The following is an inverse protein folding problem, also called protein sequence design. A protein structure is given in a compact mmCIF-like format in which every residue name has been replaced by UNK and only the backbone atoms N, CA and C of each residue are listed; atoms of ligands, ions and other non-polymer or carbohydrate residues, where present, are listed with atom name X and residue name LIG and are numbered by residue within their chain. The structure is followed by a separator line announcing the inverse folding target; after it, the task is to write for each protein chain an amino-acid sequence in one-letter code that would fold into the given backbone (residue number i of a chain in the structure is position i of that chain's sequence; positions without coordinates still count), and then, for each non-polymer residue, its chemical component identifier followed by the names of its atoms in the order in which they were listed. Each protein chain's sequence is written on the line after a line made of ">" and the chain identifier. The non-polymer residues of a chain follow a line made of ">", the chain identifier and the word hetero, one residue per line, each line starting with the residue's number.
data_IF_190124923020
#
_entry.id   IF_190124923020
#
_cell.length_a   1.000
_cell.length_b   1.000
_cell.length_c   1.000
_cell.angle_alpha   90.00
_cell.angle_beta   90.00
_cell.angle_gamma   90.00
#
_symmetry.space_group_name_H-M   'P 1'
#
loop_
_entity.id
_entity.type
_entity.pdbx_description
1 polymer ?
#
# COMPACT_ATOMS: atom_id res chain seq x y z
N UNK A 1 8.22 35.58 9.19
CA UNK A 1 8.86 33.66 9.79
C UNK A 1 8.42 33.62 8.06
N UNK A 2 9.45 33.44 7.24
CA UNK A 2 9.28 33.07 5.55
C UNK A 2 9.69 31.37 5.82
N UNK A 3 7.74 30.81 5.61
CA UNK A 3 8.13 29.20 5.32
C UNK A 3 8.95 29.18 4.36
N UNK A 4 10.16 28.69 4.37
CA UNK A 4 10.51 28.31 2.84
C UNK A 4 10.34 26.33 2.85
N UNK A 5 9.09 26.18 2.66
CA UNK A 5 8.98 24.46 2.54
C UNK A 5 7.35 24.95 1.21
N UNK A 6 6.74 23.60 0.87
CA UNK A 6 5.76 23.51 0.59
C UNK A 6 4.99 23.34 1.35
N UNK A 7 3.82 24.09 1.20
CA UNK A 7 2.54 24.68 2.29
C UNK A 7 1.81 22.98 2.44
N UNK A 8 1.73 22.53 3.03
CA UNK A 8 0.87 21.67 3.56
C UNK A 8 -0.33 21.07 2.51
N UNK A 9 -1.39 22.09 2.76
CA UNK A 9 -2.14 22.32 1.57
C UNK A 9 -2.16 21.53 0.37
N UNK A 10 -0.99 22.28 -0.30
CA UNK A 10 -0.79 21.44 -1.53
C UNK A 10 -0.05 20.30 -1.25
N UNK A 11 0.52 19.64 -0.48
CA UNK A 11 0.88 18.26 -0.38
C UNK A 11 0.03 17.23 -0.59
N UNK A 12 -1.11 17.94 0.48
CA UNK A 12 -2.25 16.82 0.82
C UNK A 12 -3.42 16.74 -0.39
N UNK A 13 -3.64 17.88 -1.24
CA UNK A 13 -4.39 18.08 -2.21
C UNK A 13 -3.63 16.75 -3.61
N UNK A 14 -2.42 17.47 -3.83
CA UNK A 14 -1.50 16.66 -4.64
C UNK A 14 -1.58 15.28 -4.22
N UNK A 15 -1.38 14.45 -3.20
CA UNK A 15 -1.39 13.27 -2.77
C UNK A 15 -2.76 13.06 -2.76
N UNK A 16 -3.72 13.65 -2.47
CA UNK A 16 -5.71 13.26 -2.65
C UNK A 16 -5.66 12.72 -3.97
N UNK A 17 -4.95 14.45 -4.88
CA UNK A 17 -5.33 14.04 -6.30
C UNK A 17 -5.17 12.66 -6.99
N UNK A 18 -3.47 12.40 -6.71
CA UNK A 18 -2.60 11.22 -7.15
C UNK A 18 -3.28 9.85 -6.67
N UNK A 19 -3.95 9.65 -5.06
CA UNK A 19 -4.57 8.41 -4.81
C UNK A 19 -6.24 8.08 -5.44
N UNK A 20 -6.82 9.14 -5.86
CA UNK A 20 -7.95 9.03 -6.45
C UNK A 20 -7.39 8.71 -8.33
N UNK A 21 -6.59 9.20 -8.90
CA UNK A 21 -6.13 8.51 -9.84
C UNK A 21 -5.48 6.88 -9.93
N UNK A 22 -4.64 6.86 -8.41
CA UNK A 22 -4.20 5.05 -8.84
C UNK A 22 -5.27 4.38 -8.51
N UNK A 23 -6.60 4.79 -7.88
CA UNK A 23 -6.91 3.99 -7.35
C UNK A 23 -8.29 3.49 -8.71
N UNK A 24 -8.25 4.28 -10.07
CA UNK A 24 -8.91 3.47 -11.02
C UNK A 24 -8.28 2.27 -11.90
N UNK A 25 -6.64 2.44 -11.44
CA UNK A 25 -5.80 1.89 -12.04
C UNK A 25 -5.71 0.13 -11.24
N UNK A 26 -5.71 0.08 -9.96
CA UNK A 26 -5.33 -1.05 -9.37
C UNK A 26 -6.38 -2.41 -9.47
N UNK A 27 -7.94 -1.72 -8.87
CA UNK A 27 -9.10 -2.32 -8.56
C UNK A 27 -9.13 -3.05 -10.75
N UNK A 28 -9.24 -2.53 -11.09
CA UNK A 28 -9.39 -2.59 -12.56
C UNK A 28 -8.44 -3.58 -13.79
N UNK A 29 -6.94 -3.73 -13.31
CA UNK A 29 -5.86 -4.48 -13.75
C UNK A 29 -6.35 -5.59 -13.94
N UNK A 30 -6.37 -6.45 -13.24
CA UNK A 30 -6.70 -8.27 -13.02
C UNK A 30 -8.04 -8.50 -14.03
N UNK A 31 -8.82 -7.37 -13.84
CA UNK A 31 -10.53 -7.98 -14.61
C UNK A 31 -10.19 -7.23 -16.18
N UNK A 32 -9.25 -6.16 -16.13
CA UNK A 32 -9.54 -5.84 -17.45
C UNK A 32 -8.25 -6.85 -18.28
N UNK A 33 -7.08 -7.04 -17.64
CA UNK A 33 -6.24 -8.07 -18.24
C UNK A 33 -6.88 -9.96 -18.95
N UNK A 34 -7.67 -10.09 -17.59
CA UNK A 34 -8.70 -11.56 -17.98
C UNK A 34 -10.20 -10.94 -18.63
N UNK A 35 -10.74 -9.98 -18.70
CA UNK A 35 -11.93 -10.00 -19.28
C UNK A 35 -11.67 -9.20 -20.26
N UNK A 36 -11.20 -8.44 -20.74
CA UNK A 36 -11.16 -7.68 -21.88
C UNK A 36 -10.14 -7.98 -22.79
N UNK A 37 -8.52 -8.27 -22.41
CA UNK A 37 -7.27 -8.74 -23.25
C UNK A 37 -7.74 -10.55 -23.09
N UNK A 38 -8.44 -11.20 -22.93
CA UNK A 38 -8.57 -12.52 -22.57
C UNK A 38 -7.41 -13.06 -22.53
N UNK A 39 -6.49 -13.02 -21.59
CA UNK A 39 -5.14 -12.91 -20.67
C UNK A 39 -5.30 -14.06 -19.71
N UNK A 40 -4.42 -15.34 -19.24
CA UNK A 40 -4.45 -15.66 -17.90
C UNK A 40 -4.50 -14.87 -17.13
N UNK A 41 -5.05 -15.12 -15.47
CA UNK A 41 -4.83 -14.59 -14.06
C UNK A 41 -3.18 -14.20 -13.62
N UNK A 42 -2.59 -15.55 -14.23
CA UNK A 42 -0.43 -15.80 -13.91
C UNK A 42 -0.36 -14.68 -14.84
N UNK A 43 -0.76 -14.58 -16.19
CA UNK A 43 -0.23 -13.00 -17.04
C UNK A 43 -0.99 -11.80 -16.05
N UNK A 44 -1.83 -11.41 -15.28
CA UNK A 44 -1.72 -10.36 -14.78
C UNK A 44 -1.46 -10.33 -13.45
N UNK A 45 -1.15 -11.51 -12.91
CA UNK A 45 -0.44 -11.71 -11.39
C UNK A 45 1.59 -11.12 -11.81
N UNK A 46 1.73 -11.62 -13.11
CA UNK A 46 3.17 -11.11 -13.41
C UNK A 46 3.34 -9.96 -13.83
N UNK A 47 2.27 -9.09 -14.54
CA UNK A 47 2.50 -8.18 -15.14
C UNK A 47 2.19 -6.67 -13.55
N UNK A 48 1.34 -7.34 -12.62
CA UNK A 48 1.54 -6.56 -11.01
C UNK A 48 2.61 -7.00 -10.26
N UNK A 49 3.53 -7.93 -10.90
CA UNK A 49 4.59 -8.22 -10.13
C UNK A 49 5.80 -7.26 -10.78
N UNK A 50 5.51 -7.01 -11.97
CA UNK A 50 6.67 -5.77 -12.35
C UNK A 50 5.57 -4.14 -12.51
N UNK A 51 4.78 -4.01 -12.20
CA UNK A 51 4.37 -2.81 -11.78
C UNK A 51 5.05 -2.47 -10.27
N UNK A 52 4.59 -3.82 -9.32
CA UNK A 52 5.53 -3.44 -7.86
C UNK A 52 6.52 -3.35 -7.86
N UNK A 53 7.32 -4.04 -8.81
CA UNK A 53 9.00 -4.26 -8.54
C UNK A 53 9.30 -2.51 -9.10
N UNK A 54 8.75 -2.45 -10.33
CA UNK A 54 9.10 -0.82 -10.83
C UNK A 54 9.00 -0.03 -9.66
N UNK A 55 7.19 0.16 -8.89
CA UNK A 55 7.53 1.43 -7.68
C UNK A 55 8.40 1.12 -6.70
N UNK A 56 9.20 0.49 -6.81
CA UNK A 56 10.25 0.11 -5.59
C UNK A 56 11.57 0.46 -6.12
N UNK A 57 11.44 0.52 -7.30
CA UNK A 57 12.77 0.70 -8.35
C UNK A 57 12.53 2.72 -8.01
N UNK A 58 11.39 2.90 -8.53
CA UNK A 58 11.07 4.65 -8.09
C UNK A 58 10.85 5.09 -6.82
N UNK A 59 10.93 4.21 -6.44
CA UNK A 59 10.77 4.80 -4.72
C UNK A 59 12.10 5.38 -4.91
N UNK A 60 13.11 4.26 -4.63
CA UNK A 60 14.19 3.85 -4.73
C UNK A 60 15.20 5.32 -5.48
N UNK A 61 15.07 5.36 -6.46
CA UNK A 61 15.80 5.82 -7.17
C UNK A 61 15.19 7.81 -7.19
N UNK A 62 13.99 8.01 -7.23
CA UNK A 62 13.39 9.10 -6.30
C UNK A 62 14.08 9.75 -4.73
N UNK A 63 13.82 8.72 -3.83
CA UNK A 63 14.58 9.29 -2.85
C UNK A 63 16.20 8.98 -3.12
N UNK A 64 16.72 8.59 -3.42
CA UNK A 64 18.41 9.04 -3.66
C UNK A 64 18.68 10.37 -4.41
N UNK A 65 17.89 10.96 -5.59
CA UNK A 65 17.77 12.03 -6.17
C UNK A 65 17.24 13.51 -5.45
N UNK A 66 16.96 13.19 -4.27
CA UNK A 66 16.12 13.95 -3.87
C UNK A 66 16.91 14.87 -3.06
N UNK A 67 17.93 14.58 -2.53
CA UNK A 67 19.25 15.31 -1.79
C UNK A 67 19.92 15.46 -2.66
N UNK A 68 19.97 15.13 -3.90
CA UNK A 68 21.56 15.35 -4.95
C UNK A 68 20.54 16.27 -6.04
N UNK A 69 19.92 16.55 -6.32
CA UNK A 69 18.98 17.51 -7.38
C UNK A 69 18.00 18.31 -6.86
N UNK A 70 17.41 18.94 -7.67
CA UNK A 70 16.62 19.92 -7.68
C UNK A 70 15.17 19.06 -7.09
N UNK A 71 14.69 19.05 -5.78
CA UNK A 71 13.56 18.23 -5.86
C UNK A 71 12.26 18.64 -6.50
N UNK A 72 12.00 20.07 -6.81
CA UNK A 72 11.02 20.60 -7.53
C UNK A 72 10.91 20.08 -8.83
N UNK A 73 12.16 19.87 -9.73
CA UNK A 73 12.47 19.46 -10.96
C UNK A 73 12.01 18.10 -10.75
N UNK A 74 12.56 17.47 -10.14
CA UNK A 74 12.49 16.00 -10.02
C UNK A 74 10.78 15.95 -10.14
N UNK A 75 10.25 16.30 -9.13
CA UNK A 75 9.04 15.81 -9.20
C UNK A 75 7.88 16.86 -9.82
N UNK A 76 8.15 17.84 -10.73
CA UNK A 76 7.72 17.94 -11.69
C UNK A 76 7.66 16.93 -13.15
N UNK A 77 9.52 16.18 -13.09
CA UNK A 77 9.27 15.68 -14.03
C UNK A 77 8.72 14.26 -14.24
N UNK A 78 8.78 13.92 -12.88
CA UNK A 78 7.99 12.51 -12.40
C UNK A 78 6.42 12.83 -12.67
N UNK A 79 5.82 14.06 -12.33
CA UNK A 79 4.30 14.10 -12.46
C UNK A 79 4.01 14.27 -14.09
N UNK A 80 4.81 14.74 -14.79
CA UNK A 80 4.55 15.36 -16.07
C UNK A 80 4.63 13.85 -16.53
N UNK A 81 5.84 13.21 -16.57
CA UNK A 81 6.22 12.05 -17.14
C UNK A 81 4.94 10.53 -16.98
N UNK A 82 4.70 10.94 -15.52
CA UNK A 82 3.49 10.07 -15.57
C UNK A 82 2.11 10.30 -15.84
N UNK A 83 1.88 11.18 -16.30
CA UNK A 83 0.52 12.42 -17.16
C UNK A 83 0.92 11.82 -18.50
N UNK A 84 1.92 11.88 -19.07
CA UNK A 84 2.33 11.44 -20.43
C UNK A 84 1.95 9.75 -20.62
N UNK A 85 2.34 9.31 -19.88
CA UNK A 85 2.06 7.55 -19.57
C UNK A 85 0.38 7.42 -19.69
N UNK A 86 -0.14 8.18 -18.85
CA UNK A 86 -1.34 7.89 -18.65
C UNK A 86 -2.30 8.12 -19.94
N UNK A 87 -2.01 9.58 -20.73
CA UNK A 87 -2.43 10.04 -21.61
C UNK A 87 -2.60 8.69 -22.99
N UNK A 88 -0.94 8.06 -23.34
CA UNK A 88 -0.83 7.14 -24.12
C UNK A 88 -1.50 5.86 -23.44
N UNK A 89 -1.76 5.82 -22.42
CA UNK A 89 -3.01 4.38 -22.27
C UNK A 89 -4.32 4.49 -22.65
N UNK A 90 -4.34 5.65 -22.54
CA UNK A 90 -6.09 6.15 -23.07
C UNK A 90 -6.19 5.62 -24.92
N UNK A 91 -5.18 5.18 -25.78
CA UNK A 91 -5.14 5.34 -27.13
C UNK A 91 -4.86 3.94 -27.10
N UNK A 92 -3.71 3.53 -26.46
CA UNK A 92 -2.65 2.73 -26.49
C UNK A 92 -3.03 1.62 -25.26
N UNK A 93 -4.20 0.83 -24.95
CA UNK A 93 -4.55 0.02 -23.87
C UNK A 93 -4.65 -1.76 -24.22
N UNK A 94 -4.51 -2.01 -25.56
CA UNK A 94 -4.05 -3.36 -25.78
C UNK A 94 -3.10 -4.18 -25.11
N UNK A 95 -3.21 -5.63 -25.21
CA UNK A 95 -1.94 -6.55 -25.15
C UNK A 95 -0.60 -6.29 -26.06
N UNK A 96 0.52 -6.71 -25.91
CA UNK A 96 0.86 -6.17 -24.56
C UNK A 96 1.53 -4.79 -24.53
N UNK A 97 1.19 -3.98 -24.33
CA UNK A 97 1.18 -2.45 -24.86
C UNK A 97 0.46 -1.93 -22.99
N UNK A 98 -0.43 -2.55 -23.18
CA UNK A 98 -0.86 -2.40 -21.42
C UNK A 98 0.07 -2.58 -20.20
N UNK A 99 0.64 -4.14 -20.32
CA UNK A 99 1.64 -4.43 -19.63
C UNK A 99 2.89 -3.45 -19.23
N UNK A 100 3.25 -3.42 -20.17
CA UNK A 100 4.80 -2.74 -20.55
C UNK A 100 3.86 -0.86 -19.87
N UNK A 101 3.18 -0.42 -20.09
CA UNK A 101 2.97 1.37 -19.86
C UNK A 101 2.25 1.08 -18.07
N UNK A 102 1.59 -0.31 -17.98
CA UNK A 102 1.25 -0.38 -16.39
C UNK A 102 2.95 -0.37 -15.58
N UNK A 103 3.44 -1.04 -15.90
CA UNK A 103 4.79 -1.15 -15.66
C UNK A 103 5.60 0.01 -15.31
N UNK A 104 5.68 1.18 -16.69
CA UNK A 104 6.15 2.27 -15.90
C UNK A 104 5.81 3.32 -15.58
N UNK A 105 4.12 3.03 -15.31
CA UNK A 105 3.34 3.95 -14.28
C UNK A 105 3.46 3.61 -12.91
N UNK A 106 3.73 1.82 -12.39
CA UNK A 106 4.46 2.02 -11.33
C UNK A 106 5.34 2.60 -11.29
N UNK A 107 6.10 3.06 -11.63
CA UNK A 107 7.84 3.22 -11.38
C UNK A 107 7.34 4.99 -11.16
N UNK A 108 6.86 5.97 -11.70
CA UNK A 108 6.56 6.80 -11.77
C UNK A 108 5.16 7.15 -10.07
N UNK A 109 4.48 6.47 -9.89
CA UNK A 109 3.88 5.86 -8.67
C UNK A 109 4.72 5.78 -7.50
N UNK A 110 5.52 4.97 -7.47
CA UNK A 110 6.65 5.24 -6.51
C UNK A 110 7.57 6.01 -6.33
N UNK A 111 7.64 6.68 -7.74
CA UNK A 111 8.65 7.97 -7.42
C UNK A 111 7.60 9.61 -7.15
N UNK A 112 6.66 9.24 -7.45
CA UNK A 112 5.85 10.96 -6.62
C UNK A 112 5.35 10.27 -5.14
N UNK A 113 4.97 9.08 -4.53
CA UNK A 113 4.62 8.83 -3.42
C UNK A 113 5.93 9.08 -2.59
N UNK A 114 7.12 8.83 -2.85
CA UNK A 114 8.29 9.17 -2.44
C UNK A 114 9.11 10.25 -2.37
N UNK A 115 8.57 11.23 -3.46
CA UNK A 115 8.91 12.82 -3.32
C UNK A 115 7.99 13.20 -2.26
N UNK A 116 6.57 13.04 -2.55
CA UNK A 116 5.47 13.64 -1.78
C UNK A 116 5.80 13.62 -0.08
N UNK A 117 6.19 12.09 0.34
CA UNK A 117 6.90 11.96 1.75
C UNK A 117 8.28 12.86 1.79
N UNK A 118 9.36 12.87 0.89
CA UNK A 118 10.36 13.56 1.31
C UNK A 118 10.03 14.88 1.45
N UNK A 119 9.08 15.92 0.94
CA UNK A 119 8.42 17.47 0.76
C UNK A 119 7.79 17.11 2.07
N UNK A 120 7.60 16.24 2.85
CA UNK A 120 6.44 16.66 4.13
C UNK A 120 7.61 16.28 4.99
N UNK A 121 8.76 16.50 5.12
CA UNK A 121 9.43 15.97 5.70
C UNK A 121 10.07 17.54 5.69
N UNK A 122 10.22 18.31 5.22
CA UNK A 122 10.75 19.75 4.80
C UNK A 122 9.80 20.51 5.34
N UNK A 123 8.39 20.15 5.93
CA UNK A 123 7.60 21.18 5.91
C UNK A 123 7.30 22.34 6.95
N UNK A 124 8.21 22.16 8.04
CA UNK A 124 8.68 22.45 9.00
C UNK A 124 7.54 22.30 10.27
N UNK A 125 6.39 21.55 9.97
CA UNK A 125 5.61 21.26 10.90
C UNK A 125 5.80 19.75 11.66
N UNK A 126 4.66 19.43 13.09
CA UNK A 126 5.14 18.09 13.44
C UNK A 126 5.43 17.04 12.77
N UNK A 127 5.86 15.98 12.43
CA UNK A 127 6.32 15.15 11.37
C UNK A 127 5.02 14.00 11.74
N UNK A 128 4.84 14.02 12.78
CA UNK A 128 3.70 13.07 12.80
C UNK A 128 1.94 13.60 12.23
N UNK A 129 2.30 14.70 12.63
CA UNK A 129 0.63 15.50 12.10
C UNK A 129 0.80 15.71 10.78
N UNK A 130 1.64 15.68 10.07
CA UNK A 130 1.94 15.97 8.74
C UNK A 130 1.54 14.56 7.66
N UNK A 131 2.20 13.58 8.61
CA UNK A 131 1.83 11.95 7.84
C UNK A 131 0.71 11.57 8.21
N UNK A 132 -0.11 11.70 9.42
CA UNK A 132 -1.25 11.37 9.63
C UNK A 132 -2.30 12.08 8.48
N UNK A 133 -1.83 13.69 8.11
CA UNK A 133 -2.77 14.16 7.22
C UNK A 133 -2.97 13.45 5.81
N UNK A 134 -1.57 13.07 5.52
CA UNK A 134 -0.68 12.77 4.13
C UNK A 134 -1.75 11.54 4.01
N UNK A 135 -1.90 10.38 5.07
CA UNK A 135 -2.34 9.23 5.30
C UNK A 135 -4.34 9.32 4.85
N UNK A 136 -4.37 10.52 6.00
CA UNK A 136 -6.05 10.51 5.64
C UNK A 136 -6.22 11.18 4.58
N UNK A 137 -5.78 12.28 3.42
CA UNK A 137 -5.59 12.01 2.03
C UNK A 137 -5.45 11.35 1.08
N UNK A 138 -4.59 10.24 1.67
CA UNK A 138 -4.41 9.45 0.75
C UNK A 138 -5.36 8.45 0.45
N UNK A 139 -6.20 7.92 1.96
CA UNK A 139 -7.50 7.02 1.60
C UNK A 139 -8.58 7.39 1.29
N UNK A 140 -8.88 8.98 1.86
CA UNK A 140 -10.55 9.88 1.39
C UNK A 140 -9.87 9.14 -0.40
N UNK A 141 -8.97 9.86 -0.87
CA UNK A 141 -8.84 9.67 -2.68
C UNK A 141 -8.93 8.09 -2.79
N UNK A 142 -8.00 7.43 -2.42
CA UNK A 142 -8.70 5.85 -2.64
C UNK A 142 -10.04 5.44 -2.26
N UNK A 143 -10.99 5.67 -1.44
CA UNK A 143 -12.08 5.73 -1.18
C UNK A 143 -13.26 6.61 -2.44
N UNK A 144 -13.10 7.76 -2.80
CA UNK A 144 -13.62 8.33 -3.79
C UNK A 144 -13.47 7.56 -4.97
N UNK A 145 -12.00 7.56 -5.28
CA UNK A 145 -11.65 6.61 -6.63
C UNK A 145 -12.54 5.28 -6.67
N UNK A 146 -11.92 4.76 -6.05
CA UNK A 146 -13.02 3.23 -5.80
C UNK A 146 -14.70 3.05 -5.71
N UNK A 147 -15.15 4.09 -5.57
CA UNK A 147 -16.62 4.56 -5.48
C UNK A 147 -17.45 4.81 -6.84
N UNK A 148 -16.15 5.33 -7.85
CA UNK A 148 -16.42 5.68 -8.70
C UNK A 148 -16.24 4.80 -10.08
N UNK A 149 -15.11 3.96 -9.88
CA UNK A 149 -14.09 3.13 -10.51
C UNK A 149 -15.32 2.11 -11.11
N UNK A 150 -15.49 1.67 -10.37
CA UNK A 150 -16.55 0.12 -10.92
C UNK A 150 -18.12 0.69 -11.63
N UNK A 151 -19.04 1.75 -11.18
CA UNK A 151 -20.11 2.29 -11.84
C UNK A 151 -19.37 2.78 -13.17
N UNK A 152 -18.23 3.21 -13.21
CA UNK A 152 -17.83 3.88 -14.48
C UNK A 152 -17.47 3.10 -15.82
N UNK A 153 -16.52 2.19 -14.96
CA UNK A 153 -16.24 0.85 -16.21
C UNK A 153 -17.55 -0.02 -16.49
N UNK A 154 -18.39 -0.09 -15.43
CA UNK A 154 -19.49 -0.71 -15.73
C UNK A 154 -20.59 0.17 -17.43
N UNK A 155 -20.32 1.30 -17.00
CA UNK A 155 -21.30 2.28 -17.85
C UNK A 155 -20.27 2.20 -18.94
N UNK A 156 -18.80 1.97 -19.07
CA UNK A 156 -18.29 1.73 -20.54
C UNK A 156 -17.98 0.26 -21.14
N UNK A 157 -19.08 -0.16 -20.54
CA UNK A 157 -19.16 -1.33 -21.41
C UNK A 157 -17.70 -2.15 -21.22
N UNK A 158 -16.98 -2.06 -20.40
CA UNK A 158 -15.50 -2.62 -20.15
C UNK A 158 -14.41 -2.11 -20.86
N UNK A 159 -14.45 -0.95 -21.32
CA UNK A 159 -13.58 0.13 -21.60
C UNK A 159 -13.26 0.86 -20.51
N UNK A 160 -11.72 1.01 -20.61
CA UNK A 160 -10.66 1.60 -19.53
C UNK A 160 -10.31 2.71 -19.75
N UNK A 161 -10.28 3.34 -21.88
CA UNK A 161 -10.14 4.49 -21.53
C UNK A 161 -10.66 5.41 -20.91
N UNK A 162 -12.12 5.81 -20.55
CA UNK A 162 -12.65 7.26 -19.83
C UNK A 162 -11.91 6.69 -18.49
N UNK A 163 -11.37 6.05 -17.70
CA UNK A 163 -10.75 5.96 -16.71
C UNK A 163 -9.29 6.70 -16.99
N UNK A 164 -8.64 6.06 -17.73
CA UNK A 164 -7.34 6.98 -17.85
C UNK A 164 -7.53 7.88 -18.48
N UNK A 165 -8.35 8.81 -18.88
CA UNK A 165 -8.96 9.99 -19.36
C UNK A 165 -9.42 11.04 -17.84
N UNK A 166 -9.85 10.13 -17.09
CA UNK A 166 -10.01 10.90 -15.58
C UNK A 166 -8.58 10.58 -15.28
N UNK A 167 -8.09 9.96 -15.18
CA UNK A 167 -6.51 9.96 -14.51
C UNK A 167 -5.49 10.60 -14.99
N UNK A 168 -5.55 10.71 -16.46
CA UNK A 168 -4.95 12.07 -16.85
C UNK A 168 -5.13 13.56 -16.49
N UNK A 169 -6.48 13.80 -16.19
CA UNK A 169 -6.78 14.76 -15.85
C UNK A 169 -6.68 15.03 -14.51
N UNK A 170 -6.55 14.03 -13.17
CA UNK A 170 -6.26 14.16 -11.76
C UNK A 170 -4.63 14.28 -11.66
N UNK A 171 -3.87 13.81 -12.70
CA UNK A 171 -2.32 13.83 -13.00
C UNK A 171 -2.25 15.21 -13.70
N UNK A 172 -2.44 15.60 -14.55
CA UNK A 172 -2.17 17.35 -15.18
C UNK A 172 -2.72 17.82 -14.03
N UNK A 173 -3.73 18.19 -13.48
CA UNK A 173 -4.47 19.14 -12.13
C UNK A 173 -3.10 18.81 -11.41
N UNK A 174 -2.77 17.26 -10.39
CA UNK A 174 -1.66 17.61 -9.67
C UNK A 174 -0.44 17.60 -10.17
N UNK A 175 -0.05 17.85 -11.74
CA UNK A 175 1.03 17.98 -11.92
C UNK A 175 1.35 20.18 -11.84
N UNK A 176 0.38 20.82 -12.44
CA UNK A 176 0.07 22.11 -11.72
C UNK A 176 0.09 22.41 -11.04
N UNK A 177 -0.39 21.75 -9.68
CA UNK A 177 -0.09 22.04 -8.14
C UNK A 177 1.14 22.32 -8.23
N UNK A 178 1.98 21.13 -8.63
CA UNK A 178 3.54 21.06 -8.37
C UNK A 178 4.22 22.07 -9.20
N UNK A 179 3.99 22.31 -10.43
CA UNK A 179 4.29 23.40 -10.99
C UNK A 179 3.75 25.48 -10.62
N UNK A 180 3.12 25.06 -9.89
CA UNK A 180 2.81 26.79 -9.25
C UNK A 180 2.66 26.78 -7.62
N UNK A 181 2.76 25.63 -6.93
CA UNK A 181 2.19 26.02 -6.02
C UNK A 181 3.80 25.24 -4.97
N UNK A 182 4.69 24.38 -5.21
CA UNK A 182 5.96 23.71 -4.77
C UNK A 182 6.84 24.87 -5.07
N UNK A 183 7.49 25.14 -4.21
CA UNK A 183 8.55 26.72 -4.39
C UNK A 183 9.68 25.60 -4.01
N UNK A 184 10.87 26.32 -5.00
CA UNK A 184 12.16 25.65 -4.45
C UNK A 184 12.76 26.02 -3.05
N UNK A 185 12.86 24.82 -2.58
CA UNK A 185 13.48 25.45 -0.99
C UNK A 185 15.17 25.74 -1.56
N UNK A 186 15.51 26.41 -1.41
CA UNK A 186 16.84 27.18 -1.73
C UNK A 186 17.36 26.83 -0.19
N UNK A 187 17.20 25.58 -0.13
CA UNK A 187 17.98 24.77 1.05
C UNK A 187 19.60 25.23 0.48
N UNK A 188 20.41 26.48 0.90
CA UNK A 188 21.72 26.58 0.69
C UNK A 188 22.26 25.23 1.34
N UNK A 189 22.98 24.28 0.80
CA UNK A 189 23.92 23.10 0.75
C UNK A 189 25.02 23.83 2.15
N UNK A 190 24.29 24.47 2.90
CA UNK A 190 25.41 24.34 4.14
C UNK A 190 25.69 23.41 4.44
N UNK A 191 27.42 23.29 3.89
CA UNK A 191 28.33 22.55 4.20
C UNK A 191 28.41 21.97 5.93
N UNK A 192 27.54 21.12 5.97
CA UNK A 192 27.94 20.40 7.19
C UNK A 192 28.82 19.49 6.64
N UNK A 193 30.17 19.87 6.23
CA UNK A 193 31.55 19.50 5.91
C UNK A 193 32.37 18.95 6.79
N UNK A 194 31.64 20.05 8.13
CA UNK A 194 32.91 19.37 9.16
C UNK A 194 31.98 18.78 10.76
N UNK A 195 30.97 18.29 10.91
CA UNK A 195 30.32 17.10 11.93
C UNK A 195 30.07 16.04 11.73
N UNK A 196 29.81 15.35 10.41
CA UNK A 196 29.38 14.15 9.85
C UNK A 196 30.72 13.25 10.07
N UNK A 197 31.66 13.68 10.47
CA UNK A 197 33.13 12.97 10.29
C UNK A 197 33.43 11.85 11.79
N UNK A 198 32.86 12.66 12.53
CA UNK A 198 32.96 12.03 13.77
C UNK A 198 31.79 11.50 14.21
N UNK A 199 30.54 11.25 13.60
CA UNK A 199 29.57 10.10 14.70
C UNK A 199 29.38 9.32 13.30
N UNK A 200 29.92 8.90 12.07
CA UNK A 200 29.57 8.24 11.30
C UNK A 200 30.64 6.85 11.49
N UNK A 201 31.75 6.79 12.60
CA UNK A 201 32.60 5.82 13.34
C UNK A 201 32.59 5.53 14.21
N UNK A 202 31.60 5.71 15.28
CA UNK A 202 30.93 5.48 16.40
C UNK A 202 30.11 4.39 15.66
N UNK A 203 30.17 3.40 14.81
CA UNK A 203 29.71 1.89 14.67
C UNK A 203 29.33 1.70 16.16
N UNK A 204 28.09 2.29 17.12
CA UNK A 204 27.85 1.64 18.10
C UNK A 204 27.21 0.32 17.96
N UNK A 205 28.02 -1.06 18.23
CA UNK A 205 27.71 -2.29 17.75
C UNK A 205 26.34 -2.41 18.77
N UNK A 206 24.98 -1.82 18.81
CA UNK A 206 24.09 -1.72 19.55
C UNK A 206 23.66 -3.92 19.26
N UNK A 207 23.99 -3.96 20.21
CA UNK A 207 23.50 -5.48 19.88
C UNK A 207 22.29 -5.81 20.65
N UNK A 208 21.22 -5.08 19.38
CA UNK A 208 19.83 -5.77 19.95
C UNK A 208 19.52 -7.17 20.79
N UNK A 209 18.82 -7.44 21.74
CA UNK A 209 18.36 -8.26 22.58
C UNK A 209 18.04 -9.59 21.23
N UNK A 210 18.23 -10.61 21.76
CA UNK A 210 17.89 -12.46 21.09
C UNK A 210 16.65 -12.19 20.31
N UNK A 211 16.17 -12.04 21.64
CA UNK A 211 14.49 -12.02 22.26
C UNK A 211 14.15 -10.64 21.17
N UNK A 212 14.05 -9.69 20.93
CA UNK A 212 13.65 -8.78 20.05
C UNK A 212 13.83 -9.21 18.73
N UNK A 213 15.18 -9.65 18.08
CA UNK A 213 15.32 -10.22 17.13
C UNK A 213 14.34 -11.00 16.42
N UNK A 214 14.21 -12.12 17.06
CA UNK A 214 12.86 -13.32 16.67
C UNK A 214 11.67 -12.77 16.63
N UNK A 215 11.55 -11.67 17.66
CA UNK A 215 9.80 -11.07 17.58
C UNK A 215 9.77 -10.33 16.35
N UNK A 216 10.72 -9.68 15.87
CA UNK A 216 10.79 -8.66 14.65
C UNK A 216 11.03 -10.00 13.44
N UNK A 217 11.69 -10.13 13.25
CA UNK A 217 11.82 -11.26 12.29
C UNK A 217 10.44 -12.06 11.99
N UNK A 218 10.08 -12.75 12.90
CA UNK A 218 8.67 -13.46 12.64
C UNK A 218 7.44 -12.39 12.12
N UNK A 219 7.60 -11.34 12.73
CA UNK A 219 6.23 -10.04 12.68
C UNK A 219 6.93 -10.03 10.55
N UNK A 220 7.92 -9.78 10.28
CA UNK A 220 8.32 -9.75 9.10
C UNK A 220 7.61 -10.21 7.94
N UNK A 221 8.24 -11.86 8.10
CA UNK A 221 7.80 -13.17 7.57
C UNK A 221 6.15 -13.13 7.78
N UNK A 222 5.44 -13.21 9.04
CA UNK A 222 4.05 -12.96 8.96
C UNK A 222 3.31 -12.07 7.92
N UNK A 223 4.05 -10.54 8.05
CA UNK A 223 3.75 -9.66 6.80
C UNK A 223 3.87 -10.07 5.53
N UNK A 224 4.46 -11.01 4.92
CA UNK A 224 4.97 -11.41 3.69
C UNK A 224 3.78 -12.30 3.68
N UNK A 225 3.22 -12.80 4.47
CA UNK A 225 2.43 -14.42 4.24
C UNK A 225 1.07 -13.53 4.02
N UNK A 226 0.83 -12.53 5.38
CA UNK A 226 -0.67 -11.21 5.49
C UNK A 226 -0.83 -10.59 4.08
N UNK A 227 0.13 -10.33 3.87
CA UNK A 227 0.27 -9.74 2.46
C UNK A 227 0.03 -9.92 0.85
N UNK A 228 0.97 -11.17 0.89
CA UNK A 228 0.44 -12.17 -0.50
C UNK A 228 -0.67 -12.55 0.02
N UNK A 229 -1.54 -12.78 0.19
CA UNK A 229 -3.27 -13.55 0.82
C UNK A 229 -3.92 -12.52 0.94
N UNK A 230 -3.48 -11.02 1.35
CA UNK A 230 -4.34 -10.27 1.65
C UNK A 230 -4.69 -9.76 0.03
N UNK A 231 -3.66 -9.58 -1.36
CA UNK A 231 -3.59 -9.15 -2.55
C UNK A 231 -5.28 -10.33 -3.50
N UNK A 232 -5.07 -11.26 -2.67
CA UNK A 232 -6.21 -11.76 -3.66
C UNK A 232 -7.45 -11.09 -3.38
N UNK A 233 -7.84 -9.97 -2.53
CA UNK A 233 -9.09 -9.36 -2.50
C UNK A 233 -8.98 -8.19 -3.35
N UNK A 234 -7.83 -7.83 -3.25
CA UNK A 234 -7.50 -6.45 -4.47
C UNK A 234 -7.33 -7.07 -5.93
N UNK A 235 -6.61 -7.99 -6.38
CA UNK A 235 -6.72 -8.60 -7.65
C UNK A 235 -7.50 -9.90 -8.01
N UNK A 236 -7.51 -10.89 -7.48
CA UNK A 236 -8.40 -12.17 -8.02
C UNK A 236 -9.96 -12.37 -7.23
N UNK A 237 -10.23 -11.59 -6.60
CA UNK A 237 -11.56 -11.93 -6.16
C UNK A 237 -12.40 -11.11 -6.97
N UNK A 238 -11.76 -9.75 -7.62
CA UNK A 238 -13.00 -9.12 -8.68
C UNK A 238 -13.54 -10.01 -10.32
N UNK A 239 -12.65 -10.86 -10.46
CA UNK A 239 -12.91 -11.74 -11.49
C UNK A 239 -13.79 -12.80 -10.77
N UNK A 240 -13.78 -13.33 -9.72
CA UNK A 240 -14.14 -14.36 -9.20
C UNK A 240 -15.81 -14.06 -8.76
N UNK A 241 -15.87 -12.98 -8.57
CA UNK A 241 -17.08 -12.51 -8.02
C UNK A 241 -18.03 -12.00 -9.80
N UNK A 242 -17.19 -11.39 -11.03
CA UNK A 242 -17.80 -10.99 -11.95
C UNK A 242 -18.16 -12.44 -12.64
N UNK A 243 -17.43 -13.76 -12.53
CA UNK A 243 -17.54 -15.20 -12.89
C UNK A 243 -19.13 -15.38 -12.40
N UNK A 244 -19.46 -15.18 -11.11
CA UNK A 244 -20.66 -15.50 -10.52
C UNK A 244 -21.83 -14.67 -10.66
N UNK A 245 -21.15 -13.97 -11.91
CA UNK A 245 -22.42 -12.33 -11.99
C UNK A 245 -22.66 -11.54 -11.24
N UNK A 246 -21.78 -11.22 -10.38
CA UNK A 246 -21.95 -10.03 -9.25
C UNK A 246 -20.89 -8.88 -10.07
N UNK A 247 -21.71 -7.39 -10.29
CA UNK A 247 -20.88 -6.62 -11.21
C UNK A 247 -19.99 -5.59 -10.53
N UNK A 248 -19.15 -5.27 -11.18
CA UNK A 248 -17.90 -4.70 -11.22
C UNK A 248 -18.37 -3.48 -9.73
N UNK A 249 -19.12 -2.84 -10.44
CA UNK A 249 -19.87 -1.69 -9.40
C UNK A 249 -19.92 -2.27 -8.03
N UNK A 250 -20.49 -3.74 -7.56
CA UNK A 250 -20.65 -4.30 -6.53
C UNK A 250 -19.29 -4.46 -5.77
N UNK A 251 -18.55 -5.19 -6.81
CA UNK A 251 -16.99 -5.43 -5.98
C UNK A 251 -16.14 -4.00 -5.54
N UNK A 252 -16.31 -2.80 -6.13
CA UNK A 252 -15.68 -1.83 -6.15
C UNK A 252 -16.94 -0.99 -4.41
N UNK A 253 -17.62 -1.08 -4.42
CA UNK A 253 -18.24 -1.09 -3.47
C UNK A 253 -17.68 -1.51 -2.03
N UNK A 254 -16.83 -2.93 -2.37
CA UNK A 254 -16.62 -3.37 -0.85
C UNK A 254 -15.31 -2.49 -0.48
N UNK A 255 -14.21 -1.94 -1.37
CA UNK A 255 -13.30 -1.37 -1.62
C UNK A 255 -13.71 0.12 -0.45
N UNK A 256 -15.22 0.74 -1.14
CA UNK A 256 -15.23 2.25 -0.52
C UNK A 256 -15.76 1.82 0.89
N UNK A 257 -16.25 0.44 1.20
CA UNK A 257 -16.88 -0.33 2.39
C UNK A 257 -15.66 -0.74 3.41
N UNK A 258 -14.55 -0.93 2.86
CA UNK A 258 -13.25 -1.56 3.43
C UNK A 258 -12.95 0.24 4.12
N UNK A 259 -12.74 1.59 3.72
CA UNK A 259 -11.99 2.12 3.44
C UNK A 259 -12.89 2.97 4.30
N UNK A 260 -14.29 2.96 5.13
CA UNK A 260 -15.29 3.80 5.86
C UNK A 260 -14.80 3.08 7.22
N UNK A 261 -15.10 1.56 6.88
CA UNK A 261 -14.68 0.67 8.30
C UNK A 261 -13.76 0.84 8.67
N UNK A 262 -12.52 1.18 8.06
CA UNK A 262 -10.96 1.79 8.39
C UNK A 262 -10.94 2.46 9.48
N UNK A 263 -11.74 3.57 8.83
CA UNK A 263 -11.41 4.83 10.26
C UNK A 263 -12.91 4.57 11.29
N UNK A 264 -13.68 3.77 10.95
CA UNK A 264 -14.22 3.67 12.07
C UNK A 264 -13.85 2.83 13.12
N UNK A 265 -13.03 1.59 12.68
CA UNK A 265 -12.38 0.60 13.29
C UNK A 265 -11.72 0.98 14.20
N UNK A 266 -10.05 1.62 13.87
CA UNK A 266 -9.48 2.69 13.93
C UNK A 266 -10.06 3.57 15.18
N UNK A 267 -10.92 4.11 14.99
CA UNK A 267 -11.12 5.15 16.10
C UNK A 267 -12.07 4.60 17.04
N UNK A 268 -12.65 3.29 17.07
CA UNK A 268 -13.23 2.31 18.15
C UNK A 268 -11.74 1.87 18.82
N UNK A 269 -10.77 1.22 17.69
CA UNK A 269 -9.70 0.65 18.86
C UNK A 269 -8.65 1.44 19.18
N UNK A 270 -8.46 3.29 19.04
CA UNK A 270 -7.86 4.27 20.05
C UNK A 270 -8.49 4.40 21.04
N UNK A 271 -10.09 4.37 21.03
CA UNK A 271 -11.10 4.80 22.34
C UNK A 271 -10.56 3.48 23.34
N UNK A 272 -10.83 2.39 22.79
CA UNK A 272 -10.53 1.59 23.70
C UNK A 272 -8.98 0.66 24.07
N UNK A 273 -8.07 1.33 23.67
CA UNK A 273 -6.82 1.26 23.73
C UNK A 273 -6.30 2.31 25.15
N UNK A 274 -6.95 3.32 25.20
CA UNK A 274 -7.13 4.04 26.42
C UNK A 274 -7.63 3.33 27.97
N UNK A 275 -8.32 2.37 27.99
CA UNK A 275 -8.95 1.64 29.03
C UNK A 275 -7.57 0.21 28.66
N UNK A 276 -7.46 -1.01 27.73
CA UNK A 276 -7.01 -1.83 27.51
C UNK A 276 -6.09 -1.53 26.23
N UNK A 277 -4.89 -1.36 26.62
CA UNK A 277 -3.67 -1.52 26.04
C UNK A 277 -2.95 -3.07 25.97
N UNK A 278 -3.46 -3.69 24.90
CA UNK A 278 -2.72 -5.23 24.52
C UNK A 278 -2.61 -5.13 23.20
N UNK A 279 -1.48 -4.79 22.97
CA UNK A 279 -0.92 -4.67 21.24
C UNK A 279 -0.64 -6.02 20.82
N UNK A 280 0.15 -7.55 21.73
CA UNK A 280 -0.17 -8.64 21.16
C UNK A 280 -1.72 -9.31 21.02
N UNK A 281 -2.35 -8.88 21.71
CA UNK A 281 -3.87 -9.00 21.38
C UNK A 281 -4.75 -9.26 20.23
N UNK A 282 -4.14 -7.48 19.90
CA UNK A 282 -4.45 -6.85 19.19
C UNK A 282 -3.93 -7.97 17.94
N UNK A 283 -2.81 -7.80 17.15
CA UNK A 283 -2.09 -8.69 16.16
C UNK A 283 -2.73 -9.61 16.20
N UNK A 284 -2.95 -10.70 17.02
CA UNK A 284 -3.38 -12.07 17.23
C UNK A 284 -5.44 -11.88 16.77
N UNK A 285 -5.98 -11.25 17.11
CA UNK A 285 -7.86 -10.78 17.04
C UNK A 285 -7.69 -10.33 15.21
N UNK A 286 -6.63 -9.37 15.13
CA UNK A 286 -6.39 -9.22 13.55
C UNK A 286 -6.00 -10.31 12.64
N UNK A 287 -5.12 -11.15 13.00
CA UNK A 287 -4.53 -12.33 12.14
C UNK A 287 -5.82 -13.39 11.99
N UNK A 288 -6.34 -13.31 13.23
CA UNK A 288 -7.70 -14.42 13.00
C UNK A 288 -8.78 -14.15 11.93
N UNK A 289 -8.86 -12.52 12.72
CA UNK A 289 -10.19 -12.02 11.98
C UNK A 289 -9.75 -12.08 10.18
N UNK A 290 -8.65 -11.74 9.80
CA UNK A 290 -7.72 -11.75 8.11
C UNK A 290 -7.92 -13.05 8.23
N UNK A 291 -7.70 -14.61 8.80
CA UNK A 291 -7.96 -15.74 7.81
C UNK A 291 -9.16 -16.22 7.89
N UNK A 292 -10.07 -16.04 8.80
CA UNK A 292 -11.80 -15.99 8.68
C UNK A 292 -11.96 -15.51 7.72
N UNK A 293 -11.42 -14.26 7.48
CA UNK A 293 -12.37 -13.81 5.68
C UNK A 293 -12.34 -14.62 4.81
N UNK A 294 -11.46 -15.35 4.76
CA UNK A 294 -10.69 -16.10 3.66
C UNK A 294 -12.30 -17.74 3.79
N UNK A 295 -12.42 -18.04 5.28
CA UNK A 295 -13.41 -19.20 5.86
C UNK A 295 -14.52 -18.72 5.47
N UNK A 296 -15.37 -17.35 5.59
CA UNK A 296 -16.15 -16.85 4.85
C UNK A 296 -16.39 -16.81 3.14
N UNK A 297 -15.33 -16.02 2.58
CA UNK A 297 -15.32 -16.46 1.79
C UNK A 297 -15.89 -18.04 0.67
N UNK A 298 -15.54 -18.92 1.05
CA UNK A 298 -15.44 -20.25 0.95
C UNK A 298 -17.18 -20.49 0.45
N UNK A 299 -17.78 -19.76 1.33
CA UNK A 299 -19.41 -20.28 1.22
C UNK A 299 -20.00 -18.88 0.89
N UNK A 300 -19.38 -17.94 -0.19
CA UNK A 300 -19.75 -16.48 -0.57
C UNK A 300 -20.46 -17.17 -1.75
N UNK A 301 -21.82 -17.36 -1.97
CA UNK A 301 -22.90 -17.59 -2.87
C UNK A 301 -23.61 -16.32 -3.38
N UNK A 302 -23.50 -15.01 -2.63
CA UNK A 302 -24.11 -13.87 -2.41
C UNK A 302 -23.16 -12.31 -2.54
N UNK A 303 -23.34 -11.51 -2.69
CA UNK A 303 -22.89 -10.00 -2.32
C UNK A 303 -23.06 -10.09 -1.12
N UNK A 304 -24.16 -10.53 -0.07
CA UNK A 304 -24.12 -10.22 1.48
C UNK A 304 -22.96 -10.83 2.21
N UNK A 305 -22.64 -12.31 1.68
CA UNK A 305 -21.36 -12.65 2.37
C UNK A 305 -20.26 -12.49 1.70
N UNK A 306 -20.05 -11.89 0.81
CA UNK A 306 -18.88 -10.88 0.42
C UNK A 306 -18.79 -9.49 1.51
N UNK A 307 -20.04 -8.73 1.27
CA UNK A 307 -19.89 -7.77 2.76
C UNK A 307 -19.68 -8.26 3.78
N UNK A 308 -20.07 -9.22 4.25
CA UNK A 308 -19.68 -10.08 5.39
C UNK A 308 -18.36 -10.49 5.77
N UNK A 309 -17.76 -10.54 5.04
CA UNK A 309 -16.34 -11.16 4.56
C UNK A 309 -15.45 -10.18 4.57
N UNK A 310 -15.80 -8.63 3.58
CA UNK A 310 -15.21 -8.01 4.20
C UNK A 310 -15.18 -6.67 5.14
N UNK A 311 -16.33 -6.63 5.84
CA UNK A 311 -16.16 -6.63 7.09
C UNK A 311 -15.32 -7.14 8.10
N UNK A 312 -15.16 -8.04 8.13
CA UNK A 312 -14.11 -9.54 8.87
C UNK A 312 -12.64 -9.14 8.82
N UNK A 313 -12.38 -8.84 7.27
CA UNK A 313 -11.41 -8.66 6.62
C UNK A 313 -10.65 -6.89 7.42
N UNK A 314 -11.88 -6.50 7.41
CA UNK A 314 -11.23 -4.87 7.60
C UNK A 314 -10.64 -4.89 9.09
N UNK A 315 -11.75 -5.29 10.20
CA UNK A 315 -11.48 -5.68 11.22
C UNK A 315 -9.80 -6.13 11.65
N UNK A 316 -9.75 -6.93 10.81
CA UNK A 316 -8.41 -7.39 10.67
C UNK A 316 -6.88 -6.81 10.50
N UNK A 317 -7.62 -6.01 9.17
CA UNK A 317 -6.80 -4.76 8.84
C UNK A 317 -6.74 -3.63 9.83
N UNK A 318 -7.67 -3.15 10.65
CA UNK A 318 -7.77 -1.94 11.23
C UNK A 318 -6.36 -2.95 12.92
N UNK A 319 -6.78 -3.92 12.76
CA UNK A 319 -6.05 -4.33 14.27
C UNK A 319 -4.54 -4.68 14.31
N UNK A 320 -4.26 -5.69 12.89
CA UNK A 320 -3.28 -5.73 12.54
C UNK A 320 -2.07 -5.24 12.27
N UNK A 321 -2.34 -4.83 11.16
CA UNK A 321 -1.60 -4.29 10.41
C UNK A 321 -0.93 -2.54 10.90
N UNK A 322 -1.53 -1.87 11.63
CA UNK A 322 -0.87 -0.74 12.39
C UNK A 322 -0.16 -0.95 13.59
N UNK A 323 -0.56 -2.30 13.98
CA UNK A 323 -0.02 -2.44 15.95
C UNK A 323 1.31 -3.13 15.54
N UNK A 324 1.23 -3.90 14.08
CA UNK A 324 2.78 -4.80 13.91
C UNK A 324 3.98 -3.76 14.02
N UNK A 325 4.05 -2.96 13.26
CA UNK A 325 4.80 -1.74 13.27
C UNK A 325 5.36 -1.03 14.24
N UNK A 326 4.09 -0.83 14.84
CA UNK A 326 3.91 -0.40 16.24
C UNK A 326 5.38 -1.17 17.20
N UNK A 327 4.39 -2.54 17.71
CA UNK A 327 5.52 -3.31 18.65
C UNK A 327 7.26 -3.20 17.86
N UNK A 328 7.37 -3.37 16.42
CA UNK A 328 8.94 -3.75 16.01
C UNK A 328 9.50 -2.14 16.41
N UNK A 329 8.46 -1.20 16.36
CA UNK A 329 9.33 0.25 16.43
C UNK A 329 9.72 0.25 18.00
N UNK A 330 8.85 -0.26 18.74
CA UNK A 330 9.19 -0.20 20.58
C UNK A 330 10.30 -1.60 20.76
N UNK A 331 10.57 -2.58 20.15
CA UNK A 331 11.53 -3.42 20.27
C UNK A 331 12.52 -2.76 19.81
N UNK A 332 12.70 -1.68 18.97
CA UNK A 332 13.97 -1.36 17.99
C UNK A 332 14.56 -0.42 19.23
N UNK A 333 16.20 -0.43 19.45
CA UNK A 333 16.93 0.69 20.11
C UNK A 333 16.49 2.23 19.03
N UNK A 334 16.51 3.20 19.63
CA UNK A 334 16.11 4.14 18.94
C UNK A 334 17.38 4.52 17.70
N UNK A 335 18.78 3.92 17.87
CA UNK A 335 19.48 4.15 17.03
C UNK A 335 19.51 3.49 15.42
N UNK A 336 18.87 2.28 15.32
CA UNK A 336 18.36 1.44 14.19
C UNK A 336 16.93 1.26 14.11
N UNK A 337 16.29 2.27 14.75
CA UNK A 337 14.08 1.86 14.71
C UNK A 337 14.20 2.42 13.11
N UNK A 338 14.76 3.46 12.14
CA UNK A 338 14.29 3.25 10.90
C UNK A 338 14.95 2.15 10.23
N UNK A 339 16.35 1.31 10.42
CA UNK A 339 16.28 0.19 9.69
C UNK A 339 15.10 -0.90 9.91
N UNK A 340 15.18 -1.14 10.97
CA UNK A 340 13.89 -2.02 11.17
C UNK A 340 12.34 -1.71 10.89
N UNK A 341 11.99 -0.30 10.80
CA UNK A 341 10.85 -0.12 10.12
C UNK A 341 10.91 -0.04 8.66
N UNK A 342 12.42 -0.37 7.72
CA UNK A 342 12.48 -0.04 6.80
C UNK A 342 12.60 -1.85 5.87
N UNK A 343 13.12 -3.11 7.13
CA UNK A 343 13.02 -3.88 6.94
C UNK A 343 11.66 -4.52 6.61
N UNK A 344 10.91 -3.84 7.84
CA UNK A 344 9.16 -3.92 7.90
C UNK A 344 8.61 -3.88 6.17
N UNK A 345 8.92 -2.59 6.10
CA UNK A 345 8.54 -1.84 4.69
C UNK A 345 8.47 -2.68 3.56
N UNK A 346 9.78 -2.99 3.28
CA UNK A 346 10.31 -3.89 2.18
C UNK A 346 10.09 -5.65 2.45
N UNK A 347 9.73 -6.15 3.47
CA UNK A 347 8.47 -7.09 3.56
C UNK A 347 7.44 -7.31 3.12
N UNK A 348 6.95 -6.14 4.01
CA UNK A 348 5.20 -5.61 3.21
C UNK A 348 5.18 -5.55 1.61
N UNK A 349 5.76 -4.99 0.95
CA UNK A 349 5.91 -4.79 -0.03
C UNK A 349 6.34 -6.02 -1.14
N UNK A 350 7.40 -6.86 -0.02
CA UNK A 350 7.61 -7.81 -1.44
C UNK A 350 6.17 -9.04 -1.18
N UNK A 351 5.74 -9.40 -0.20
CA UNK A 351 4.15 -9.97 -0.23
C UNK A 351 2.80 -8.98 -1.03
N UNK A 352 2.84 -7.95 -1.15
CA UNK A 352 2.11 -7.54 -1.84
C UNK A 352 2.49 -7.92 -3.26
N UNK A 353 3.53 -7.56 -3.80
CA UNK A 353 3.97 -7.87 -5.00
C UNK A 353 3.84 -8.97 -5.72
N UNK A 354 4.29 -10.37 -4.57
CA UNK A 354 3.85 -11.62 -5.29
C UNK A 354 2.59 -12.14 -4.96
N UNK A 355 1.71 -11.51 -4.57
CA UNK A 355 0.22 -12.06 -4.21
C UNK A 355 -0.33 -12.18 -5.15
N UNK A 356 -0.57 -11.46 -6.15
CA UNK A 356 -1.43 -11.60 -7.31
C UNK A 356 -1.14 -12.96 -8.00
N UNK A 357 0.64 -12.78 -8.32
CA UNK A 357 1.09 -13.68 -9.14
C UNK A 357 0.96 -14.92 -8.57
N UNK A 358 0.67 -15.40 -7.05
CA UNK A 358 0.63 -16.32 -6.23
C UNK A 358 -0.91 -16.87 -6.17
N UNK A 359 -1.59 -16.01 -6.54
CA UNK A 359 -2.87 -16.44 -6.69
C UNK A 359 -3.32 -17.08 -8.21
N UNK A 360 -2.65 -16.01 -9.02
CA UNK A 360 -3.32 -16.52 -10.59
C UNK A 360 -2.50 -17.56 -10.99
N UNK A 361 -1.82 -18.34 -10.19
CA UNK A 361 -0.73 -19.71 -10.45
C UNK A 361 -1.69 -20.63 -9.62
N UNK A 362 -2.13 -20.36 -8.51
CA UNK A 362 -2.90 -21.74 -7.96
C UNK A 362 -4.43 -21.62 -8.51
N UNK A 363 -4.40 -20.32 -9.04
CA UNK A 363 -6.17 -20.58 -9.47
C UNK A 363 -5.95 -21.12 -10.74
N UNK A 364 -5.16 -20.50 -11.68
CA UNK A 364 -4.88 -21.63 -13.09
C UNK A 364 -4.88 -23.61 -12.75
N UNK A 365 -4.12 -23.56 -11.83
CA UNK A 365 -3.21 -25.06 -11.12
C UNK A 365 -4.75 -25.66 -10.73
N UNK A 366 -5.81 -25.42 -9.97
CA UNK A 366 -6.63 -25.56 -9.25
C UNK A 366 -8.16 -25.13 -8.99
N UNK A 367 -8.43 -24.19 -8.21
CA UNK A 367 -9.40 -23.55 -8.27
C UNK A 367 -9.64 -22.22 -7.26
N UNK A 368 -10.64 -21.38 -7.20
CA UNK A 368 -10.70 -19.79 -6.42
C UNK A 368 -10.91 -20.83 -4.87
N UNK A 369 -11.96 -21.61 -4.61
CA UNK A 369 -11.98 -22.59 -3.49
C UNK A 369 -10.75 -22.78 -2.75
N UNK A 370 -9.78 -23.52 -3.38
CA UNK A 370 -8.57 -24.11 -3.06
C UNK A 370 -7.51 -23.07 -2.87
N UNK A 371 -7.72 -21.85 -2.86
CA UNK A 371 -6.61 -20.54 -3.10
C UNK A 371 -7.65 -20.38 -1.69
N UNK A 372 -8.96 -19.86 -1.61
CA UNK A 372 -9.32 -19.41 -0.26
C UNK A 372 -9.15 -20.58 0.82
N UNK A 373 -8.93 -21.70 0.67
CA UNK A 373 -8.54 -22.33 1.75
C UNK A 373 -6.78 -22.35 2.13
N UNK A 374 -6.15 -22.22 0.96
CA UNK A 374 -4.68 -22.13 1.50
C UNK A 374 -4.32 -20.96 2.11
N UNK A 375 -5.19 -19.79 1.29
CA UNK A 375 -5.13 -18.35 2.65
C UNK A 375 -5.57 -18.24 3.56
N UNK A 376 -6.35 -18.72 4.19
CA UNK A 376 -7.03 -19.14 5.00
C UNK A 376 -6.09 -19.89 6.17
N UNK A 377 -5.31 -21.37 5.47
CA UNK A 377 -4.66 -22.36 6.39
C UNK A 377 -3.02 -21.42 6.57
N UNK A 378 -2.62 -20.65 5.59
CA UNK A 378 -1.35 -19.81 5.91
C UNK A 378 -1.35 -19.29 6.56
N UNK A 379 -2.73 -18.24 6.83
CA UNK A 379 -2.26 -17.14 7.75
C UNK A 379 -2.82 -17.62 9.24
N UNK A 380 -3.70 -18.71 9.69
CA UNK A 380 -4.20 -19.75 11.02
C UNK A 380 -2.81 -20.20 11.05
N UNK A 381 -2.16 -20.81 10.31
CA UNK A 381 -0.46 -21.01 10.81
C UNK A 381 0.50 -20.33 10.71
N UNK A 382 1.00 -19.44 10.44
CA UNK A 382 1.45 -18.30 10.72
C UNK A 382 1.09 -17.66 11.79
N UNK A 383 -0.29 -17.37 11.72
CA UNK A 383 -0.88 -16.65 13.69
C UNK A 383 -0.34 -18.07 14.38
N UNK A 384 -0.40 -19.08 14.74
CA UNK A 384 -0.02 -20.34 15.45
C UNK A 384 1.49 -19.73 15.93
N UNK A 385 2.17 -19.64 14.85
CA UNK A 385 3.81 -19.79 14.99
C UNK A 385 4.00 -18.30 15.48
N UNK A 386 3.22 -17.34 15.32
CA UNK A 386 3.61 -16.24 15.74
C UNK A 386 3.57 -16.08 17.22
N UNK A 387 1.97 -16.44 17.69
CA UNK A 387 2.52 -16.87 19.02
C UNK A 387 2.97 -17.55 19.96
N UNK A 388 3.59 -18.67 19.09
CA UNK A 388 4.08 -19.27 19.65
C UNK A 388 5.58 -19.06 19.89
N UNK A 389 5.90 -18.05 19.28
CA UNK A 389 7.50 -17.53 18.98
C UNK A 389 7.05 -16.35 20.00
N UNK A 390 6.33 -15.32 20.17
CA UNK A 390 5.95 -14.42 21.20
C UNK A 390 5.78 -15.12 23.09
N UNK A 391 5.15 -16.18 22.89
CA UNK A 391 4.83 -16.83 24.07
C UNK A 391 6.32 -16.80 24.73
N UNK A 392 7.26 -17.62 23.67
CA UNK A 392 8.69 -17.97 24.26
C UNK A 392 9.37 -16.62 24.46
N UNK A 393 9.40 -15.97 23.84
CA UNK A 393 10.34 -14.84 23.85
C UNK A 393 10.11 -13.35 24.46
N UNK A 394 8.50 -12.66 24.50
CA UNK A 394 8.11 -11.70 25.10
C UNK A 394 8.62 -11.45 26.67
N UNK A 395 8.50 -12.49 27.51
CA UNK A 395 9.21 -12.62 28.68
C UNK A 395 10.70 -11.86 29.09
N UNK A 396 11.23 -12.00 28.11
CA UNK A 396 13.18 -11.43 27.68
C UNK A 396 12.96 -10.41 26.70
N UNK A 397 12.35 -9.91 26.03
CA UNK A 397 11.78 -8.91 25.00
C UNK A 397 12.38 -7.46 25.93
N UNK A 398 12.96 -7.04 25.71
CA UNK A 398 13.20 -5.34 26.27
C UNK A 398 12.73 -4.15 25.15
N UNK A 399 11.55 -3.05 26.00
CA UNK A 399 11.09 -2.25 25.52
C UNK A 399 11.87 -1.12 25.05
N UNK A 400 12.00 -0.13 23.96
CA UNK A 400 13.08 0.92 23.97
C UNK A 400 12.32 2.46 23.72
#
# INVERSE_FOLDING_TARGET
>A
MNHQGVELKWLLFGMFLGSIGNSFVWPLTTIYIHDQLHESLTVSGIVLLFYSGANVVGSYISGMLFDRANPRKLMIGGTLLATIVMTIMIFFNGWPIYGILLTVIGFFNGWIITMVNSFATRSGRDGRYVFNMLYFANNLGMVIGTTIVGPLYQYADGNVSPMFLITTILYTMFSLVVIFFFKDSQQTVAKTEDVEDEEENKTVNIKMPQANLWINWIFFIALVVIWTMYEQWASNLSVFMTDQGISMTKYSLLWTLNGILIVVFQLGITWLNRWVNRPYAQVFIGMFTIGFSFVLLLYAHSYSWFVAAMVVLTIGEATALPTMPAIVNSLSPVAVKGKYQGILNAFSSLGKAIGPLFGGLMIEATSYHILFIICAISIFVMEIIVVFVIKIKRAKAVEY
#
